data_IF_473391174262
#
_entry.id   IF_473391174262
#
_cell.length_a   1.000
_cell.length_b   1.000
_cell.length_c   1.000
_cell.angle_alpha   90.00
_cell.angle_beta   90.00
_cell.angle_gamma   90.00
#
_symmetry.space_group_name_H-M   'P 1'
#
loop_
_entity.id
_entity.type
_entity.pdbx_description
1 polymer ?
#
# COMPACT_ATOMS: atom_id res chain seq x y z
N UNK A 1 -45.62 50.56 -48.14
CA UNK A 1 -46.74 50.54 -47.12
C UNK A 1 -46.53 48.78 -46.66
N UNK A 2 -47.24 48.49 -45.53
CA UNK A 2 -47.29 47.10 -44.90
C UNK A 2 -45.83 46.49 -44.25
N UNK A 3 -46.26 46.21 -43.35
CA UNK A 3 -45.16 45.33 -41.99
C UNK A 3 -45.20 44.30 -42.26
N UNK A 4 -44.50 43.42 -42.16
CA UNK A 4 -44.71 42.07 -41.83
C UNK A 4 -44.18 41.25 -40.67
N UNK A 5 -45.30 41.07 -39.80
CA UNK A 5 -45.31 40.74 -38.10
C UNK A 5 -43.72 39.29 -38.22
N UNK A 6 -43.06 39.48 -37.09
CA UNK A 6 -42.26 38.63 -36.50
C UNK A 6 -43.11 37.51 -35.95
N UNK A 7 -43.05 36.14 -36.20
CA UNK A 7 -43.29 35.06 -35.57
C UNK A 7 -42.16 34.81 -34.26
N UNK A 8 -42.82 34.91 -33.26
CA UNK A 8 -41.94 34.56 -32.03
C UNK A 8 -42.09 33.09 -32.17
N UNK A 9 -40.62 32.44 -32.07
CA UNK A 9 -40.02 31.00 -32.12
C UNK A 9 -39.92 30.83 -30.42
N UNK A 10 -40.88 30.74 -29.62
CA UNK A 10 -40.13 30.21 -28.24
C UNK A 10 -39.97 28.77 -28.16
N UNK A 11 -38.87 28.61 -28.53
CA UNK A 11 -38.05 27.13 -27.59
C UNK A 11 -38.20 26.71 -26.61
N UNK A 12 -38.94 25.99 -26.03
CA UNK A 12 -38.64 25.33 -24.70
C UNK A 12 -38.01 24.34 -24.74
N UNK A 13 -36.32 24.94 -24.34
CA UNK A 13 -35.62 24.04 -23.94
C UNK A 13 -35.76 23.27 -22.65
N UNK A 14 -35.99 22.04 -22.43
CA UNK A 14 -36.30 21.34 -21.01
C UNK A 14 -34.90 20.64 -20.72
N UNK A 15 -34.53 21.59 -19.83
CA UNK A 15 -33.29 21.29 -19.36
C UNK A 15 -33.44 19.80 -18.69
N UNK A 16 -32.88 19.08 -18.67
CA UNK A 16 -32.85 17.47 -17.71
C UNK A 16 -31.43 17.54 -17.57
N UNK A 17 -32.28 18.29 -16.03
CA UNK A 17 -30.73 17.86 -15.30
C UNK A 17 -30.20 16.75 -14.25
N UNK A 18 -29.51 15.80 -15.27
CA UNK A 18 -29.33 14.01 -15.03
C UNK A 18 -28.39 14.39 -13.62
N UNK A 19 -29.22 14.05 -12.25
CA UNK A 19 -28.14 14.45 -10.67
C UNK A 19 -28.14 12.72 -11.04
N UNK A 20 -26.46 12.26 -11.49
CA UNK A 20 -25.70 11.76 -11.17
C UNK A 20 -25.03 12.13 -10.20
N UNK A 21 -26.12 10.65 -9.21
CA UNK A 21 -25.62 10.37 -7.72
C UNK A 21 -24.07 10.12 -7.75
N UNK A 22 -23.50 10.74 -6.63
CA UNK A 22 -21.63 10.14 -6.69
C UNK A 22 -22.17 8.86 -6.28
N UNK A 23 -21.12 7.63 -6.83
CA UNK A 23 -21.47 6.18 -6.02
C UNK A 23 -20.88 6.23 -4.79
N UNK A 24 -22.25 5.62 -3.60
CA UNK A 24 -21.92 5.53 -2.67
C UNK A 24 -20.47 4.70 -1.89
N UNK A 25 -19.90 5.75 -1.41
CA UNK A 25 -18.31 4.95 -0.63
C UNK A 25 -18.75 3.84 0.29
N UNK A 26 -18.72 2.70 -0.76
CA UNK A 26 -18.72 1.57 -0.06
C UNK A 26 -17.81 1.51 1.25
N UNK A 27 -18.14 0.92 2.28
CA UNK A 27 -16.97 0.84 3.67
C UNK A 27 -16.19 -0.29 3.29
N UNK A 28 -15.21 -0.10 3.57
CA UNK A 28 -13.95 -0.66 3.34
C UNK A 28 -14.29 -1.99 4.11
N UNK A 29 -13.87 -3.11 3.89
CA UNK A 29 -14.11 -4.57 4.56
C UNK A 29 -13.08 -3.84 5.48
N UNK A 30 -13.35 -4.52 6.70
CA UNK A 30 -12.29 -4.31 8.29
C UNK A 30 -11.04 -5.08 8.01
N UNK A 31 -10.02 -4.04 7.98
CA UNK A 31 -9.02 -5.46 7.78
C UNK A 31 -8.89 -6.19 8.83
N UNK A 32 -7.89 -7.46 8.63
CA UNK A 32 -8.13 -8.43 10.13
C UNK A 32 -7.57 -8.01 10.89
N UNK A 33 -6.73 -7.01 11.57
CA UNK A 33 -6.45 -6.72 12.58
C UNK A 33 -7.42 -7.06 13.97
N UNK A 34 -6.34 -7.22 14.84
CA UNK A 34 -6.80 -7.67 16.21
C UNK A 34 -6.79 -5.76 17.10
N UNK A 35 -7.79 -6.27 17.78
CA UNK A 35 -8.71 -4.52 18.49
C UNK A 35 -6.73 -3.54 19.32
N UNK A 36 -5.88 -4.71 19.32
CA UNK A 36 -4.64 -3.88 19.46
C UNK A 36 -3.84 -3.81 18.47
N UNK A 37 -4.35 -3.61 17.65
CA UNK A 37 -3.79 -3.50 16.09
C UNK A 37 -2.84 -4.75 15.18
N UNK A 38 -2.21 -4.58 14.25
CA UNK A 38 -1.76 -5.28 13.59
C UNK A 38 0.03 -5.48 13.59
N UNK A 39 0.27 -6.12 14.31
CA UNK A 39 2.13 -6.39 14.10
C UNK A 39 2.19 -7.32 13.39
N UNK A 40 3.81 -7.26 13.76
CA UNK A 40 4.81 -8.49 12.81
C UNK A 40 6.01 -7.64 13.09
N UNK A 41 7.08 -9.31 13.25
CA UNK A 41 8.09 -9.12 13.81
C UNK A 41 9.24 -9.99 12.75
N UNK A 42 10.26 -9.59 12.58
CA UNK A 42 11.09 -10.71 12.45
C UNK A 42 11.81 -11.15 13.24
N UNK A 43 11.45 -12.29 13.66
CA UNK A 43 11.90 -13.44 14.46
C UNK A 43 13.71 -13.96 14.30
N UNK A 44 13.80 -14.18 12.99
CA UNK A 44 14.98 -14.46 12.32
C UNK A 44 15.14 -14.38 10.77
N UNK A 45 16.61 -14.29 9.94
CA UNK A 45 17.13 -14.05 9.25
C UNK A 45 18.10 -14.30 8.77
N UNK A 46 18.28 -15.23 7.57
CA UNK A 46 19.51 -16.32 7.18
C UNK A 46 19.56 -16.30 5.71
N UNK A 47 21.12 -16.29 5.41
CA UNK A 47 21.32 -16.65 4.09
C UNK A 47 20.36 -17.61 3.26
N UNK A 48 20.16 -17.62 2.33
CA UNK A 48 19.08 -18.74 1.25
C UNK A 48 19.81 -18.07 -0.12
N UNK A 49 20.61 -18.81 -0.52
CA UNK A 49 21.30 -18.69 -1.82
C UNK A 49 22.14 -17.34 -1.95
N UNK A 50 21.42 -16.20 -2.94
CA UNK A 50 21.71 -15.04 -2.98
C UNK A 50 20.55 -14.33 -2.28
N UNK A 51 19.70 -14.64 -1.64
CA UNK A 51 18.72 -14.19 -1.03
C UNK A 51 18.85 -14.06 0.56
N UNK A 52 17.95 -13.83 1.19
CA UNK A 52 17.58 -13.72 2.67
C UNK A 52 16.33 -14.54 3.19
N UNK A 53 16.02 -15.57 3.89
CA UNK A 53 15.24 -15.91 4.66
C UNK A 53 14.67 -15.47 5.69
N UNK A 54 13.38 -15.14 5.82
CA UNK A 54 12.84 -14.24 6.87
C UNK A 54 11.73 -15.13 7.96
N UNK A 55 11.56 -14.76 8.86
CA UNK A 55 10.94 -15.73 9.68
C UNK A 55 10.10 -15.13 10.71
N UNK A 56 9.01 -14.54 10.24
CA UNK A 56 7.90 -13.65 11.02
C UNK A 56 6.64 -14.55 12.30
N UNK A 57 6.98 -13.68 13.18
CA UNK A 57 5.87 -13.45 13.83
C UNK A 57 4.48 -12.48 13.80
N UNK A 58 3.65 -12.79 13.27
CA UNK A 58 2.55 -11.91 13.39
C UNK A 58 1.25 -11.81 14.33
N UNK A 59 0.50 -10.91 14.90
CA UNK A 59 -0.80 -11.83 15.85
C UNK A 59 -2.05 -11.39 14.76
N UNK A 60 -2.05 -11.72 13.30
CA UNK A 60 -2.89 -11.37 12.40
C UNK A 60 -2.28 -12.35 11.16
N UNK A 61 -3.23 -13.21 10.55
CA UNK A 61 -3.19 -13.99 9.26
C UNK A 61 -3.08 -13.18 8.33
N UNK A 62 -2.19 -12.90 7.13
CA UNK A 62 -1.78 -12.01 6.76
C UNK A 62 -2.84 -12.65 4.86
N UNK A 63 -3.41 -11.81 4.37
CA UNK A 63 -4.27 -12.27 3.21
C UNK A 63 -4.25 -10.96 2.39
N UNK A 64 -3.52 -11.06 1.29
CA UNK A 64 -3.69 -9.47 0.19
C UNK A 64 -5.04 -9.34 0.26
N UNK A 65 -5.92 -9.77 0.55
CA UNK A 65 -7.66 -9.30 0.00
C UNK A 65 -8.26 -8.42 1.72
N UNK A 66 -7.40 -8.48 2.82
CA UNK A 66 -7.42 -7.58 3.91
C UNK A 66 -6.86 -6.54 4.46
N UNK A 67 -5.61 -7.45 4.65
CA UNK A 67 -4.03 -6.85 5.10
C UNK A 67 -2.83 -7.93 5.11
N UNK A 68 -1.53 -6.77 4.43
CA UNK A 68 -0.51 -7.95 4.40
C UNK A 68 0.88 -7.18 4.86
N UNK A 69 1.94 -7.84 4.92
CA UNK A 69 2.82 -7.63 5.15
C UNK A 69 3.74 -6.64 4.37
N UNK A 70 4.56 -5.25 4.39
CA UNK A 70 5.25 -4.60 3.73
C UNK A 70 6.38 -4.86 4.27
N UNK A 71 7.54 -5.38 3.16
CA UNK A 71 8.73 -5.73 3.59
C UNK A 71 9.42 -4.63 3.01
N UNK A 72 10.71 -3.91 3.48
CA UNK A 72 11.48 -2.44 2.45
C UNK A 72 12.87 -2.68 3.45
N UNK A 73 13.82 -2.35 2.29
CA UNK A 73 15.07 -1.86 3.01
C UNK A 73 15.13 -0.64 3.65
N UNK A 74 14.93 -0.72 5.00
CA UNK A 74 14.85 0.55 6.03
C UNK A 74 16.06 1.60 5.76
N UNK A 75 17.44 2.23 5.19
CA UNK A 75 17.66 3.16 4.63
C UNK A 75 17.29 3.70 3.14
N UNK A 76 16.84 2.93 2.87
CA UNK A 76 16.07 3.51 1.59
C UNK A 76 15.05 4.47 1.62
N UNK A 77 14.12 3.72 2.67
CA UNK A 77 12.25 4.34 2.56
C UNK A 77 12.22 4.21 4.34
N UNK A 78 11.69 5.12 4.27
CA UNK A 78 11.21 5.08 5.86
C UNK A 78 9.15 4.55 5.96
N UNK A 79 9.07 4.09 6.83
CA UNK A 79 7.84 3.44 7.20
C UNK A 79 6.44 4.25 6.65
N UNK A 80 6.25 5.58 6.62
CA UNK A 80 5.19 6.26 5.91
C UNK A 80 5.70 5.96 4.13
N UNK A 81 6.82 5.90 3.67
CA UNK A 81 6.94 6.02 2.35
C UNK A 81 6.57 4.77 1.65
N UNK A 82 6.97 3.88 2.64
CA UNK A 82 6.05 2.43 2.04
C UNK A 82 4.21 1.70 1.91
N UNK A 83 3.95 3.48 1.61
CA UNK A 83 2.14 3.17 1.51
C UNK A 83 1.60 3.81 0.31
N UNK A 84 0.38 3.68 0.37
CA UNK A 84 -0.26 4.09 -1.00
C UNK A 84 0.07 5.17 -1.34
N UNK A 85 0.11 6.07 -0.60
CA UNK A 85 0.27 7.76 -0.71
C UNK A 85 1.57 7.92 -1.10
N UNK A 86 2.73 7.00 -0.96
CA UNK A 86 4.31 6.77 -1.46
C UNK A 86 4.49 8.12 -2.82
N UNK A 87 4.14 7.71 -3.89
CA UNK A 87 4.22 8.75 -4.93
C UNK A 87 3.65 10.48 -4.92
N UNK A 88 2.32 10.15 -4.32
CA UNK A 88 1.86 11.73 -4.44
C UNK A 88 2.16 12.81 -2.96
N UNK A 89 2.67 11.84 -1.91
CA UNK A 89 3.07 12.68 -0.60
C UNK A 89 4.38 12.68 -0.47
N UNK A 90 5.02 11.93 -0.61
CA UNK A 90 6.76 11.46 -0.76
C UNK A 90 7.62 11.45 -2.17
N UNK A 91 7.27 11.65 -3.19
CA UNK A 91 7.94 11.24 -4.18
C UNK A 91 8.25 10.22 -4.80
N UNK A 92 8.12 9.25 -3.69
CA UNK A 92 8.52 7.66 -3.74
C UNK A 92 7.54 7.16 -5.08
N UNK A 93 8.26 6.17 -5.92
CA UNK A 93 8.05 5.26 -6.66
C UNK A 93 7.36 4.26 -6.08
N UNK A 94 5.86 3.66 -6.19
CA UNK A 94 5.37 3.00 -6.30
C UNK A 94 6.03 1.29 -6.38
N UNK A 95 6.16 0.22 -5.63
CA UNK A 95 6.65 -0.94 -5.96
C UNK A 95 8.28 -1.35 -5.92
N UNK A 96 8.86 0.02 -5.06
CA UNK A 96 10.27 0.06 -4.65
C UNK A 96 10.20 -0.61 -3.20
N UNK A 97 9.25 -0.96 -2.76
CA UNK A 97 8.90 -2.25 -1.41
C UNK A 97 8.52 -3.08 -1.83
N UNK A 98 8.42 -4.62 -1.15
CA UNK A 98 7.74 -5.16 -1.50
C UNK A 98 6.54 -5.70 -0.86
N UNK A 99 5.08 -5.71 -1.16
CA UNK A 99 3.84 -6.61 -0.32
C UNK A 99 3.86 -8.43 -0.10
N UNK A 100 3.76 -8.57 0.68
CA UNK A 100 3.63 -10.47 0.71
C UNK A 100 2.32 -10.55 1.76
N UNK A 101 2.10 -11.74 1.33
CA UNK A 101 1.57 -12.72 2.19
C UNK A 101 2.13 -13.99 2.85
N UNK A 102 3.16 -14.19 2.19
CA UNK A 102 3.74 -15.42 2.34
C UNK A 102 4.06 -15.31 4.05
N UNK A 103 3.50 -16.31 4.56
CA UNK A 103 4.13 -16.71 6.58
C UNK A 103 4.28 -17.73 6.82
N UNK A 104 4.65 -18.26 7.83
CA UNK A 104 5.50 -17.58 8.62
C UNK A 104 6.67 -17.41 8.36
N UNK A 105 6.99 -17.89 6.74
CA UNK A 105 8.25 -17.61 5.91
C UNK A 105 8.17 -16.94 4.74
N UNK A 106 8.92 -16.18 4.34
CA UNK A 106 9.60 -15.35 3.46
C UNK A 106 10.95 -15.30 2.39
N UNK A 107 10.87 -15.44 1.50
CA UNK A 107 12.90 -15.45 1.14
C UNK A 107 12.54 -14.14 0.56
N UNK A 108 13.42 -12.89 0.26
CA UNK A 108 13.13 -11.82 -0.13
C UNK A 108 13.55 -11.99 -1.90
N UNK A 109 12.55 -11.12 -2.49
CA UNK A 109 12.63 -10.87 -3.93
C UNK A 109 11.69 -9.81 -4.34
N UNK A 110 11.70 -9.90 -5.57
CA UNK A 110 11.43 -8.42 -6.10
C UNK A 110 12.33 -7.16 -5.42
N UNK A 111 11.22 -6.05 -5.13
CA UNK A 111 12.00 -5.16 -4.26
C UNK A 111 12.80 -5.25 -3.15
N UNK A 112 12.46 -6.47 -2.76
CA UNK A 112 12.94 -6.70 -0.96
C UNK A 112 14.33 -7.46 -1.07
N UNK A 113 14.49 -7.90 -2.48
CA UNK A 113 15.83 -8.60 -3.06
C UNK A 113 17.13 -7.86 -2.66
N UNK A 114 17.82 -8.69 -2.06
CA UNK A 114 19.53 -8.55 -1.94
C UNK A 114 19.79 -7.79 -3.02
N UNK A 115 19.48 -7.72 -4.27
CA UNK A 115 20.06 -7.50 -5.48
C UNK A 115 19.57 -6.27 -5.65
N UNK A 116 18.88 -5.37 -4.93
CA UNK A 116 18.27 -4.20 -4.95
C UNK A 116 18.06 -3.92 -3.71
N UNK A 117 19.03 -4.10 -2.25
CA UNK A 117 19.36 -3.19 -1.59
C UNK A 117 20.28 -2.25 -1.42
N UNK A 118 21.26 -2.04 -2.75
CA UNK A 118 22.22 -1.12 -2.70
C UNK A 118 23.18 -1.38 -1.28
N UNK A 119 23.61 -0.44 -0.54
CA UNK A 119 24.87 -0.40 0.58
C UNK A 119 23.40 -0.43 1.54
N UNK A 120 22.65 -0.51 1.28
CA UNK A 120 21.56 -0.84 2.25
C UNK A 120 22.00 -2.47 3.78
N UNK A 121 22.03 -2.34 4.65
CA UNK A 121 21.60 -3.39 5.41
C UNK A 121 20.29 -3.58 6.68
N UNK A 122 19.77 -2.78 6.77
CA UNK A 122 18.26 -2.62 7.43
C UNK A 122 16.94 -2.84 6.77
N UNK A 123 16.85 -4.45 7.05
CA UNK A 123 15.62 -4.60 6.05
C UNK A 123 14.50 -4.65 7.56
N UNK A 124 13.23 -3.93 7.04
CA UNK A 124 11.60 -3.60 7.52
C UNK A 124 11.42 -4.43 7.25
N UNK A 125 9.85 -4.22 8.34
CA UNK A 125 8.50 -5.16 8.35
C UNK A 125 7.74 -4.50 8.87
N UNK A 126 6.44 -4.02 8.43
CA UNK A 126 5.04 -3.21 9.11
C UNK A 126 3.72 -3.93 8.20
N UNK A 127 2.86 -3.77 8.98
CA UNK A 127 1.47 -4.34 8.16
C UNK A 127 0.80 -3.33 7.50
N UNK A 128 0.42 -3.87 6.46
CA UNK A 128 -0.64 -2.67 5.80
C UNK A 128 -1.25 -3.15 5.04
N UNK A 129 -2.48 -2.58 5.07
CA UNK A 129 -4.00 -3.07 4.80
C UNK A 129 -3.97 -3.49 3.06
N UNK A 130 -5.17 -3.81 2.29
CA UNK A 130 -5.68 -4.66 1.17
C UNK A 130 -5.41 -3.04 0.18
N UNK A 131 -5.35 -1.91 0.42
CA UNK A 131 -5.19 -0.68 -0.75
C UNK A 131 -3.15 -0.53 -0.17
N UNK A 132 -2.96 -1.14 0.28
CA UNK A 132 -1.41 -0.75 0.13
C UNK A 132 -0.84 0.29 1.41
N UNK A 133 -1.93 0.41 2.17
CA UNK A 133 -1.70 1.78 3.14
C UNK A 133 -1.34 1.18 4.44
N UNK A 134 0.06 1.49 4.53
CA UNK A 134 0.47 1.28 6.12
C UNK A 134 -0.64 1.62 7.35
N UNK A 135 -0.65 0.40 8.49
CA UNK A 135 -2.19 0.83 9.39
C UNK A 135 -1.35 1.33 10.34
N UNK A 136 0.00 1.31 11.13
CA UNK A 136 -0.12 2.06 11.96
C UNK A 136 1.80 2.07 11.53
N UNK A 137 2.02 3.84 11.50
CA UNK A 137 3.38 3.84 10.94
C UNK A 137 4.17 3.86 12.05
N UNK A 138 3.69 3.98 13.43
CA UNK A 138 4.18 3.41 14.51
C UNK A 138 5.22 2.10 14.93
N UNK A 139 4.27 1.24 14.35
CA UNK A 139 4.02 -0.08 14.40
C UNK A 139 5.26 -0.86 13.39
N UNK A 140 6.43 -0.91 13.67
CA UNK A 140 7.30 -0.99 12.53
C UNK A 140 8.32 -2.10 13.37
N UNK A 141 9.29 -3.31 12.53
CA UNK A 141 10.15 -3.45 12.60
C UNK A 141 11.49 -3.25 11.83
N UNK A 142 12.85 -3.46 12.47
CA UNK A 142 14.26 -3.26 11.30
C UNK A 142 15.18 -4.10 12.55
N UNK A 143 15.35 -4.93 11.29
CA UNK A 143 16.40 -5.69 11.39
C UNK A 143 17.83 -5.62 10.88
N UNK A 144 18.90 -5.20 11.55
CA UNK A 144 20.36 -5.54 10.73
C UNK A 144 21.08 -6.63 10.10
N UNK A 145 21.06 -6.77 9.25
CA UNK A 145 21.36 -7.48 8.11
C UNK A 145 23.12 -7.63 7.94
N UNK A 146 23.74 -7.20 8.44
CA UNK A 146 25.15 -6.78 7.69
C UNK A 146 25.78 -7.67 7.85
N UNK A 147 25.99 -8.76 9.04
CA UNK A 147 26.70 -9.87 8.77
C UNK A 147 26.22 -11.11 7.91
N UNK A 148 24.90 -10.94 7.20
CA UNK A 148 24.62 -11.71 6.15
C UNK A 148 25.21 -11.51 4.76
N UNK A 149 26.15 -10.54 4.63
CA UNK A 149 26.87 -9.99 3.36
C UNK A 149 27.84 -9.75 3.38
#
# INVERSE_FOLDING_TARGET
>A
MKRNTLLAVAAIMALQSTLTMPPAALAQEANACPVDGCLVQITSVSAEGDELALTFEANFAPDMSKNHIHVWWGDRFTVRQVSNNAETEYDQKQGDWHPTDAYPEYVTTGAASVSQRAETTMLCVSAADRNHDILDPEAFMCVDTAALF
#
